data_IF_057774613232
#
_entry.id   IF_057774613232
#
_cell.length_a   1.000
_cell.length_b   1.000
_cell.length_c   1.000
_cell.angle_alpha   90.00
_cell.angle_beta   90.00
_cell.angle_gamma   90.00
#
_symmetry.space_group_name_H-M   'P 1'
#
loop_
_entity.id
_entity.type
_entity.pdbx_description
1 polymer ?
#
# COMPACT_ATOMS: atom_id res chain seq x y z
N UNK A 1 -0.51 -20.91 5.95
CA UNK A 1 0.60 -20.81 7.16
C UNK A 1 1.54 -19.55 7.07
N UNK A 2 2.19 -19.43 6.39
CA UNK A 2 3.61 -18.53 6.52
C UNK A 2 3.07 -17.22 6.09
N UNK A 3 2.05 -16.67 5.31
CA UNK A 3 1.35 -15.61 5.28
C UNK A 3 0.62 -14.85 6.68
N UNK A 4 -0.54 -15.91 7.26
CA UNK A 4 -0.57 -15.70 8.38
C UNK A 4 -0.17 -15.26 9.61
N UNK A 5 1.35 -16.37 9.77
CA UNK A 5 2.91 -15.63 10.52
C UNK A 5 3.57 -14.29 10.34
N UNK A 6 3.03 -13.94 9.09
CA UNK A 6 3.35 -12.70 8.64
C UNK A 6 3.09 -11.60 8.87
N UNK A 7 2.04 -11.46 9.13
CA UNK A 7 0.67 -10.71 9.42
C UNK A 7 0.70 -10.47 10.70
N UNK A 8 0.93 -11.52 11.09
CA UNK A 8 0.78 -11.31 12.86
C UNK A 8 2.19 -10.46 13.12
N UNK A 9 3.22 -11.14 12.50
CA UNK A 9 4.21 -9.99 12.85
C UNK A 9 4.37 -8.72 12.28
N UNK A 10 3.55 -8.21 11.32
CA UNK A 10 2.95 -6.99 10.84
C UNK A 10 2.76 -6.11 11.42
N UNK A 11 1.26 -7.08 12.44
CA UNK A 11 -0.12 -6.19 12.89
C UNK A 11 0.95 -5.89 15.02
N UNK A 12 1.33 -7.20 15.13
CA UNK A 12 2.00 -7.27 16.67
C UNK A 12 3.47 -6.91 16.97
N UNK A 13 4.50 -7.08 15.78
CA UNK A 13 5.67 -6.77 15.85
C UNK A 13 5.90 -5.40 15.28
N UNK A 14 5.57 -5.09 14.70
CA UNK A 14 5.59 -3.82 13.23
C UNK A 14 4.24 -2.68 13.64
N UNK A 15 3.48 -3.31 14.98
CA UNK A 15 2.21 -2.22 15.15
C UNK A 15 1.27 -1.90 13.89
N UNK A 16 1.61 -1.98 12.37
CA UNK A 16 0.16 -1.74 11.64
C UNK A 16 -0.94 -2.12 12.19
N UNK A 17 -1.90 -0.95 11.58
CA UNK A 17 -3.45 -0.94 11.85
C UNK A 17 -3.99 -1.91 11.27
N UNK A 18 -3.30 -1.85 9.52
CA UNK A 18 -3.91 -3.02 8.40
C UNK A 18 -2.74 -3.08 7.95
N UNK A 19 -3.54 -4.34 6.96
CA UNK A 19 -2.53 -4.73 6.13
C UNK A 19 -3.10 -4.96 4.99
N UNK A 20 -2.51 -4.38 3.17
CA UNK A 20 -2.74 -4.48 2.31
C UNK A 20 -2.01 -5.88 2.02
N UNK A 21 -2.89 -7.12 1.21
CA UNK A 21 -2.87 -8.08 0.52
C UNK A 21 -2.86 -8.04 -0.86
N UNK A 22 -2.50 -9.07 -1.79
CA UNK A 22 -2.67 -8.83 -2.97
C UNK A 22 -2.30 -7.11 -3.64
N UNK A 23 -1.04 -6.35 -3.04
CA UNK A 23 -0.99 -4.98 -3.50
C UNK A 23 0.18 -5.67 -4.63
N UNK A 24 0.97 -4.52 -5.07
CA UNK A 24 2.44 -4.74 -5.54
C UNK A 24 2.91 -5.48 -4.94
N UNK A 25 3.74 -5.06 -3.77
CA UNK A 25 4.75 -5.81 -2.46
C UNK A 25 4.15 -6.91 -2.29
N UNK A 26 3.03 -7.42 -2.56
CA UNK A 26 1.69 -8.91 -2.35
C UNK A 26 2.27 -9.80 -4.04
N UNK A 27 2.66 -9.42 -4.64
CA UNK A 27 3.35 -10.35 -6.14
C UNK A 27 1.82 -9.72 -7.34
N UNK A 28 0.92 -9.21 -6.38
CA UNK A 28 -0.33 -9.11 -7.29
C UNK A 28 -0.69 -10.10 -9.03
N UNK A 29 0.58 -9.56 -9.67
CA UNK A 29 0.66 -9.54 -11.23
C UNK A 29 0.84 -10.92 -11.73
N UNK A 30 1.33 -11.73 -10.50
CA UNK A 30 1.94 -13.31 -10.95
C UNK A 30 1.17 -14.16 -9.90
N UNK A 31 0.21 -13.82 -9.29
CA UNK A 31 -0.51 -14.80 -7.84
C UNK A 31 -2.24 -15.07 -8.91
N UNK A 32 -2.71 -16.18 -9.21
CA UNK A 32 -3.47 -16.29 -9.76
C UNK A 32 -4.70 -16.20 -8.47
N UNK A 33 -6.17 -15.96 -9.27
CA UNK A 33 -7.24 -15.44 -8.34
C UNK A 33 -7.74 -16.58 -7.44
N UNK A 34 -7.62 -17.84 -7.32
CA UNK A 34 -7.39 -18.68 -6.04
C UNK A 34 -6.56 -18.35 -5.03
N UNK A 35 -5.72 -17.87 -5.22
CA UNK A 35 -4.39 -17.46 -4.70
C UNK A 35 -4.65 -16.09 -3.59
N UNK A 36 -4.85 -15.30 -4.48
CA UNK A 36 -5.36 -13.98 -4.21
C UNK A 36 -6.77 -13.85 -3.23
N UNK A 37 -7.67 -14.66 -2.96
CA UNK A 37 -8.93 -15.45 -2.15
C UNK A 37 -8.02 -16.32 -0.54
N UNK A 38 -6.75 -16.65 -1.16
CA UNK A 38 -6.78 -17.61 0.59
C UNK A 38 -5.41 -16.54 1.07
N UNK A 39 -4.70 -15.58 0.45
CA UNK A 39 -4.21 -14.69 0.86
C UNK A 39 -5.07 -14.10 1.96
N UNK A 40 -5.91 -13.21 1.60
CA UNK A 40 -7.16 -12.14 1.80
C UNK A 40 -7.44 -13.40 3.31
N UNK A 41 -7.81 -14.40 3.20
CA UNK A 41 -8.86 -15.48 4.23
C UNK A 41 -7.69 -16.07 5.06
N UNK A 42 -6.34 -15.53 4.70
CA UNK A 42 -5.40 -16.46 5.29
C UNK A 42 -4.69 -15.32 6.43
N UNK A 43 -4.86 -13.63 5.83
CA UNK A 43 -4.81 -12.83 6.90
C UNK A 43 -5.49 -12.48 7.70
N UNK A 44 -7.13 -12.49 6.83
CA UNK A 44 -8.29 -12.40 8.22
C UNK A 44 -8.52 -13.19 9.59
N UNK A 45 -8.14 -14.93 9.28
CA UNK A 45 -7.80 -15.92 10.22
C UNK A 45 -6.88 -15.47 11.02
N UNK A 46 -5.85 -14.69 10.59
CA UNK A 46 -4.25 -14.57 11.37
C UNK A 46 -4.84 -13.55 12.74
N UNK A 47 -5.69 -11.56 11.54
CA UNK A 47 -5.62 -10.95 12.78
C UNK A 47 -6.42 -10.42 12.17
N UNK A 48 -7.88 -10.41 11.70
CA UNK A 48 -9.30 -9.67 11.31
C UNK A 48 -9.77 -9.10 12.41
N UNK A 49 -9.18 -9.56 13.64
CA UNK A 49 -9.72 -8.80 14.80
C UNK A 49 -9.16 -7.79 15.07
N UNK A 50 -7.62 -7.71 14.73
CA UNK A 50 -6.97 -6.94 15.44
C UNK A 50 -6.69 -5.89 14.56
N UNK A 51 -6.83 -5.76 13.26
CA UNK A 51 -6.08 -5.16 12.27
C UNK A 51 -7.25 -4.91 10.77
N UNK A 52 -7.10 -4.27 10.22
CA UNK A 52 -7.67 -4.35 8.93
C UNK A 52 -7.40 -4.38 8.11
N UNK A 53 -7.93 -5.91 7.23
CA UNK A 53 -7.70 -5.93 5.90
C UNK A 53 -7.79 -5.81 4.37
N UNK A 54 -7.24 -4.92 4.08
CA UNK A 54 -7.64 -4.61 2.95
C UNK A 54 -6.81 -5.07 1.38
N UNK A 55 -8.02 -5.46 0.77
CA UNK A 55 -7.48 -6.63 -0.43
C UNK A 55 -7.02 -5.75 -1.84
N UNK A 56 -6.14 -5.83 -2.16
CA UNK A 56 -5.31 -5.31 -3.78
C UNK A 56 -6.35 -6.37 -4.66
N UNK A 57 -7.26 -5.40 -5.54
CA UNK A 57 -8.40 -5.99 -6.02
C UNK A 57 -7.99 -5.58 -7.78
N UNK A 58 -7.79 -4.09 -7.91
CA UNK A 58 -7.52 -3.50 -9.46
C UNK A 58 -6.79 -4.49 -9.99
N UNK A 59 -7.34 -4.84 -11.66
CA UNK A 59 -6.40 -5.19 -12.92
C UNK A 59 -6.61 -3.67 -13.78
N UNK A 60 -6.23 -4.24 -15.15
CA UNK A 60 -6.31 -3.26 -16.49
C UNK A 60 -7.86 -4.01 -16.96
N UNK A 61 -8.38 -4.87 -16.39
CA UNK A 61 -9.74 -5.28 -16.90
C UNK A 61 -11.06 -5.25 -15.36
N UNK A 62 -11.84 -4.43 -16.18
CA UNK A 62 -13.41 -3.45 -15.04
C UNK A 62 -13.77 -4.97 -14.87
N UNK A 63 -14.15 -6.12 -15.70
CA UNK A 63 -15.04 -7.08 -15.74
C UNK A 63 -14.33 -7.93 -14.53
N UNK A 64 -12.73 -8.04 -15.11
CA UNK A 64 -12.41 -9.00 -13.59
C UNK A 64 -12.20 -8.44 -12.69
N UNK A 65 -11.51 -7.18 -12.76
CA UNK A 65 -11.52 -6.03 -11.05
C UNK A 65 -12.71 -6.65 -10.34
N UNK A 66 -13.86 -6.63 -11.29
CA UNK A 66 -15.05 -6.47 -10.15
C UNK A 66 -15.56 -7.89 -9.46
N UNK A 67 -14.76 -8.97 -10.45
CA UNK A 67 -15.22 -10.27 -9.70
C UNK A 67 -13.77 -10.72 -8.50
N UNK A 68 -12.83 -9.99 -8.54
CA UNK A 68 -11.76 -9.93 -7.72
C UNK A 68 -12.59 -8.91 -6.63
N UNK A 69 -12.95 -8.06 -6.66
CA UNK A 69 -13.95 -7.17 -5.51
C UNK A 69 -14.55 -7.74 -4.70
N UNK A 70 -16.01 -8.77 -5.23
CA UNK A 70 -16.48 -9.83 -4.71
C UNK A 70 -16.13 -10.92 -4.15
N UNK A 71 -14.75 -11.59 -4.49
CA UNK A 71 -14.15 -12.68 -4.15
C UNK A 71 -13.63 -12.09 -2.93
N UNK A 72 -13.02 -10.58 -3.14
CA UNK A 72 -12.28 -10.21 -1.51
C UNK A 72 -13.29 -10.16 -0.65
N UNK A 73 -14.75 -9.39 -0.52
CA UNK A 73 -15.71 -9.52 -0.18
C UNK A 73 -16.02 -10.85 0.75
N UNK A 74 -16.21 -12.29 -0.17
CA UNK A 74 -16.46 -13.46 0.32
C UNK A 74 -15.26 -13.86 0.84
N UNK A 75 -13.92 -13.36 0.85
CA UNK A 75 -13.13 -13.63 1.52
C UNK A 75 -12.81 -13.10 3.42
N UNK A 76 -13.59 -12.22 3.13
CA UNK A 76 -13.88 -11.10 4.72
C UNK A 76 -12.89 -10.21 4.63
N UNK A 77 -12.26 -9.42 3.66
CA UNK A 77 -11.62 -8.21 3.32
C UNK A 77 -12.86 -6.97 4.18
N UNK A 78 -11.93 -6.12 4.93
CA UNK A 78 -12.49 -4.80 5.39
C UNK A 78 -12.63 -3.88 4.39
N UNK A 79 -11.99 -3.49 3.32
CA UNK A 79 -12.09 -3.00 2.24
C UNK A 79 -11.15 -3.13 1.08
N UNK A 80 -11.33 -2.53 -0.25
CA UNK A 80 -10.48 -2.49 -1.20
C UNK A 80 -9.62 -1.50 -1.75
N UNK A 81 -8.67 -2.05 -2.46
CA UNK A 81 -7.33 -1.47 -2.71
C UNK A 81 -7.50 -1.55 -4.46
N UNK A 82 -7.96 -0.46 -5.35
CA UNK A 82 -8.21 -0.42 -6.65
C UNK A 82 -7.22 0.30 -7.09
N UNK A 83 -6.26 -0.50 -8.01
CA UNK A 83 -4.87 0.54 -8.64
C UNK A 83 -5.67 1.22 -10.03
N UNK A 84 -5.20 2.68 -10.49
CA UNK A 84 -5.42 2.70 -11.48
C UNK A 84 -5.36 1.48 -12.97
N UNK A 85 -6.10 1.35 -13.65
CA UNK A 85 -5.85 0.30 -14.91
C UNK A 85 -4.61 0.65 -15.63
N UNK A 86 -3.88 0.09 -15.55
CA UNK A 86 -2.02 -0.24 -16.14
C UNK A 86 -1.82 -0.73 -17.76
N UNK A 87 -1.03 -0.14 -18.45
CA UNK A 87 -1.04 -0.75 -19.44
C UNK A 87 -1.40 -0.29 -20.66
N UNK A 88 -2.82 0.01 -20.61
CA UNK A 88 -3.99 0.36 -21.75
C UNK A 88 -4.03 1.55 -21.85
N UNK A 89 -3.53 2.64 -20.84
CA UNK A 89 -3.85 3.79 -20.64
C UNK A 89 -5.10 4.67 -20.69
N UNK A 90 -6.15 4.24 -20.40
CA UNK A 90 -7.28 5.04 -20.16
C UNK A 90 -7.64 6.15 -20.02
N UNK A 91 -8.55 6.82 -20.75
CA UNK A 91 -9.15 7.98 -20.33
C UNK A 91 -9.80 8.74 -19.46
N UNK A 92 -9.82 9.55 -18.77
CA UNK A 92 -10.04 10.15 -17.69
C UNK A 92 -11.49 9.29 -17.23
N UNK A 93 -12.23 9.64 -18.19
CA UNK A 93 -13.90 9.08 -18.79
C UNK A 93 -13.84 7.89 -18.14
N UNK A 94 -12.82 7.03 -19.14
CA UNK A 94 -12.50 5.25 -18.42
C UNK A 94 -12.33 5.09 -17.67
N UNK A 95 -11.35 6.02 -16.44
CA UNK A 95 -11.37 5.65 -14.96
C UNK A 95 -12.53 6.02 -14.24
N UNK A 96 -13.31 7.22 -14.61
CA UNK A 96 -14.58 6.99 -13.87
C UNK A 96 -15.52 5.79 -13.90
N UNK A 97 -15.65 5.76 -15.22
CA UNK A 97 -16.65 4.42 -15.26
C UNK A 97 -15.97 3.14 -14.36
N UNK A 98 -14.33 3.24 -14.87
CA UNK A 98 -14.27 1.43 -14.22
C UNK A 98 -14.05 1.70 -12.77
N UNK A 99 -13.97 3.00 -11.81
CA UNK A 99 -13.27 3.26 -10.62
C UNK A 99 -15.61 2.92 -10.04
N UNK A 100 -15.73 3.85 -10.68
CA UNK A 100 -17.76 3.61 -10.13
C UNK A 100 -18.62 2.76 -10.48
N UNK A 101 -18.07 1.45 -11.86
CA UNK A 101 -18.51 0.08 -11.90
C UNK A 101 -18.25 -0.97 -10.49
N UNK A 102 -16.56 -0.42 -10.07
CA UNK A 102 -16.08 -1.33 -9.39
C UNK A 102 -17.13 -1.30 -7.86
N UNK A 103 -17.08 0.11 -8.24
CA UNK A 103 -17.66 0.44 -6.55
C UNK A 103 -18.76 0.44 -6.23
N UNK A 104 -20.05 -0.17 -7.63
CA UNK A 104 -21.41 0.01 -7.32
C UNK A 104 -21.39 -2.01 -7.07
N UNK A 105 -20.11 -2.54 -7.45
CA UNK A 105 -20.51 -4.20 -7.53
C UNK A 105 -19.66 -4.58 -5.98
N UNK A 106 -19.76 -3.87 -5.16
CA UNK A 106 -19.68 -4.21 -3.73
C UNK A 106 -20.26 -3.26 -2.60
N UNK A 107 -20.15 -3.78 -1.34
CA UNK A 107 -20.75 -2.59 -0.04
C UNK A 107 -19.20 -2.09 0.17
N UNK A 108 -18.45 -2.86 0.38
CA UNK A 108 -17.20 -2.76 0.78
C UNK A 108 -16.56 -0.98 0.49
N UNK A 109 -15.74 -0.36 1.79
CA UNK A 109 -14.62 0.44 1.44
C UNK A 109 -13.99 0.49 0.28
N UNK A 110 -14.04 1.77 -0.41
CA UNK A 110 -13.06 1.54 -2.21
C UNK A 110 -12.01 2.96 -1.50
N UNK A 111 -10.53 1.96 -1.41
CA UNK A 111 -9.27 3.21 -1.53
C UNK A 111 -8.87 3.13 -3.16
N UNK A 112 -8.69 4.25 -3.81
CA UNK A 112 -7.87 3.90 -5.32
C UNK A 112 -6.57 4.31 -4.87
N UNK A 113 -6.04 3.63 -5.90
CA UNK A 113 -4.66 3.61 -6.16
C UNK A 113 -4.11 4.32 -7.38
N UNK A 114 -3.55 5.46 -6.81
CA UNK A 114 -2.68 6.35 -8.34
C UNK A 114 -1.57 6.23 -8.38
N UNK A 115 -0.85 5.52 -8.92
CA UNK A 115 0.54 5.21 -8.75
C UNK A 115 1.02 5.15 -10.45
N UNK A 116 1.08 6.74 -11.20
CA UNK A 116 1.24 6.69 -12.53
C UNK A 116 3.23 6.10 -13.18
N UNK A 117 3.40 6.13 -12.01
CA UNK A 117 5.08 5.79 -12.68
C UNK A 117 5.11 4.08 -12.78
N UNK A 118 3.43 3.25 -12.46
CA UNK A 118 3.36 1.64 -12.83
C UNK A 118 2.50 1.72 -13.68
N UNK A 119 1.24 2.52 -13.23
CA UNK A 119 0.31 2.33 -14.45
C UNK A 119 -0.12 3.09 -15.40
N UNK A 120 1.30 3.89 -15.75
CA UNK A 120 1.24 4.53 -16.95
C UNK A 120 0.50 5.89 -17.48
N UNK A 121 -0.68 6.11 -16.54
CA UNK A 121 -1.81 6.89 -16.42
C UNK A 121 -2.12 7.52 -14.77
N UNK A 122 -1.97 8.70 -14.59
CA UNK A 122 -2.75 9.53 -13.34
C UNK A 122 -4.36 9.54 -13.31
N UNK A 123 -4.55 9.29 -11.91
CA UNK A 123 -5.83 9.97 -11.71
C UNK A 123 -5.66 11.45 -11.83
N UNK A 124 -6.59 12.33 -12.56
CA UNK A 124 -6.69 14.00 -12.70
C UNK A 124 -6.94 14.62 -11.32
N UNK A 125 -6.70 15.45 -10.62
CA UNK A 125 -7.27 16.61 -9.78
C UNK A 125 -8.65 16.36 -9.99
N UNK A 126 -9.33 16.78 -11.02
CA UNK A 126 -10.74 16.54 -11.71
C UNK A 126 -11.93 15.22 -11.23
N UNK A 127 -10.97 14.63 -11.71
CA UNK A 127 -11.02 12.68 -11.90
C UNK A 127 -11.77 12.57 -10.44
N UNK A 128 -10.21 12.60 -9.60
CA UNK A 128 -10.56 12.18 -7.99
C UNK A 128 -11.35 12.79 -7.05
N UNK A 129 -11.78 14.41 -7.80
CA UNK A 129 -13.02 15.16 -7.08
C UNK A 129 -14.12 14.58 -7.29
N UNK A 130 -14.31 14.24 -8.85
CA UNK A 130 -15.70 13.52 -8.84
C UNK A 130 -16.10 11.88 -8.86
N UNK A 131 -14.69 11.61 -8.11
CA UNK A 131 -15.47 9.58 -7.65
C UNK A 131 -15.51 10.32 -6.59
N UNK A 132 -15.22 11.22 -5.69
CA UNK A 132 -15.34 11.19 -4.06
C UNK A 132 -17.01 11.60 -3.54
N UNK A 133 -17.62 11.96 -5.20
CA UNK A 133 -19.44 11.63 -5.06
C UNK A 133 -19.67 10.22 -4.98
N UNK A 134 -19.23 9.46 -4.78
CA UNK A 134 -19.17 7.77 -4.65
C UNK A 134 -19.33 7.54 -3.44
N UNK A 135 -20.41 6.92 -2.75
CA UNK A 135 -20.45 6.96 -1.41
C UNK A 135 -19.17 5.92 -0.83
N UNK A 136 -18.80 4.27 -1.52
CA UNK A 136 -18.37 3.64 -1.21
C UNK A 136 -16.78 4.04 -1.77
N UNK A 137 -16.29 5.19 -2.08
CA UNK A 137 -14.97 5.39 -2.82
C UNK A 137 -14.89 6.53 -1.02
N UNK A 138 -13.55 6.21 -0.81
CA UNK A 138 -13.58 6.73 0.80
C UNK A 138 -12.20 7.21 0.89
N UNK A 139 -11.20 6.76 0.55
CA UNK A 139 -9.81 6.86 0.52
C UNK A 139 -9.28 6.76 -1.18
N UNK A 140 -7.88 7.41 -0.81
CA UNK A 140 -6.46 7.43 -1.91
C UNK A 140 -5.26 7.15 -1.05
N UNK A 141 -4.75 5.87 -1.99
CA UNK A 141 -3.50 5.83 -1.66
C UNK A 141 -2.49 6.58 -2.93
N UNK A 142 -1.76 7.61 -2.20
CA UNK A 142 -1.32 8.43 -3.67
C UNK A 142 0.21 7.95 -3.51
N UNK A 143 0.37 7.74 -4.60
CA UNK A 143 1.88 7.18 -4.89
C UNK A 143 2.67 8.07 -6.20
N UNK A 144 1.69 9.31 -6.21
CA UNK A 144 1.92 10.13 -7.54
C UNK A 144 3.08 11.29 -7.19
N UNK A 145 3.22 11.59 -5.90
CA UNK A 145 3.87 12.05 -5.14
C UNK A 145 3.86 13.89 -5.37
N UNK A 146 2.43 14.40 -6.01
CA UNK A 146 2.37 15.68 -6.23
C UNK A 146 1.33 16.70 -5.13
N UNK A 147 2.03 16.70 -4.23
CA UNK A 147 1.46 16.80 -2.51
C UNK A 147 0.50 18.29 -2.60
N UNK A 148 0.98 18.99 -3.97
CA UNK A 148 -0.35 20.67 -3.71
C UNK A 148 -1.51 19.97 -5.01
N UNK A 149 -1.39 19.04 -5.58
CA UNK A 149 -2.59 18.38 -6.34
C UNK A 149 -3.28 17.77 -5.45
N UNK A 150 -2.86 16.57 -4.50
CA UNK A 150 -3.25 16.18 -3.47
C UNK A 150 -4.14 17.29 -2.46
N UNK A 151 -3.10 18.14 -1.79
CA UNK A 151 -3.77 19.06 -1.29
C UNK A 151 -5.54 19.65 -1.76
N UNK A 152 -4.85 19.96 -3.26
CA UNK A 152 -6.56 20.31 -3.72
C UNK A 152 -7.69 19.56 -4.05
N UNK A 153 -7.54 18.17 -3.77
CA UNK A 153 -8.52 17.35 -3.73
C UNK A 153 -9.26 17.24 -1.81
N UNK A 154 -8.20 16.93 -1.23
CA UNK A 154 -8.02 16.97 0.17
C UNK A 154 -8.98 17.87 0.40
N UNK A 155 -9.16 19.62 0.23
CA UNK A 155 -9.82 21.34 0.11
C UNK A 155 -11.43 20.53 -0.20
N UNK A 156 -11.25 19.50 -1.34
CA UNK A 156 -12.85 19.76 -2.09
C UNK A 156 -13.08 18.40 -1.57
N UNK A 157 -13.12 17.69 -1.13
CA UNK A 157 -13.50 16.58 -0.55
C UNK A 157 -13.28 15.77 0.36
N UNK A 158 -13.84 14.62 1.28
CA UNK A 158 -13.64 13.85 2.29
C UNK A 158 -13.14 12.59 1.69
N UNK A 159 -12.08 12.58 1.20
CA UNK A 159 -10.83 11.44 0.28
C UNK A 159 -10.07 11.39 2.01
N UNK A 160 -10.33 10.20 2.29
CA UNK A 160 -8.90 9.98 3.23
C UNK A 160 -7.40 9.87 2.78
N UNK A 161 -6.64 10.73 2.79
CA UNK A 161 -5.23 10.38 2.17
C UNK A 161 -4.06 9.80 2.77
N UNK A 162 -3.76 8.76 2.21
CA UNK A 162 -2.17 7.87 2.42
C UNK A 162 -1.21 7.95 1.46
N UNK A 163 0.03 8.17 2.33
CA UNK A 163 0.90 7.84 1.24
C UNK A 163 1.39 6.45 0.78
N UNK A 164 1.68 6.55 -0.42
CA UNK A 164 1.83 5.39 -1.24
C UNK A 164 3.60 5.26 -1.35
N UNK A 165 3.97 6.20 -0.87
CA UNK A 165 5.28 6.34 -1.17
C UNK A 165 5.78 6.14 0.41
N UNK A 166 6.47 5.35 1.16
CA UNK A 166 7.41 5.66 2.09
C UNK A 166 7.99 7.00 2.72
N UNK A 167 9.05 7.47 1.98
CA UNK A 167 9.74 8.68 1.90
C UNK A 167 9.15 9.91 2.44
N UNK A 168 7.74 10.22 1.29
CA UNK A 168 7.08 11.41 1.30
C UNK A 168 5.49 11.47 2.44
N UNK A 169 5.78 10.39 2.97
CA UNK A 169 4.74 10.65 4.60
C UNK A 169 4.73 11.87 4.93
N UNK A 170 5.62 12.44 5.40
CA UNK A 170 5.80 13.92 6.47
C UNK A 170 5.26 14.88 4.93
N UNK A 171 5.65 15.22 4.25
CA UNK A 171 4.96 16.13 3.21
C UNK A 171 3.76 15.68 3.18
N UNK A 172 2.75 14.93 2.83
CA UNK A 172 1.73 14.20 2.80
C UNK A 172 0.69 14.72 4.12
N UNK A 173 1.17 14.32 4.45
CA UNK A 173 1.04 14.88 6.40
C UNK A 173 0.57 16.46 6.50
N UNK A 174 1.88 17.19 5.70
CA UNK A 174 1.77 18.49 5.99
C UNK A 174 0.87 19.20 5.84
N UNK A 175 -0.24 18.89 4.49
CA UNK A 175 -1.32 18.71 4.02
C UNK A 175 -2.18 18.23 4.06
N UNK A 176 -2.63 17.76 4.86
CA UNK A 176 -3.46 16.61 5.47
C UNK A 176 -4.32 15.29 5.25
N UNK A 177 -2.65 14.67 4.93
CA UNK A 177 -2.98 13.43 4.97
C UNK A 177 -2.54 12.59 5.88
N UNK A 178 -3.42 11.37 5.92
CA UNK A 178 -4.13 10.52 7.26
C UNK A 178 -3.02 9.55 7.84
N UNK A 179 -1.80 9.08 6.82
CA UNK A 179 -1.47 7.59 7.08
C UNK A 179 -0.26 7.42 5.88
N UNK A 180 -0.08 6.19 6.24
CA UNK A 180 0.46 5.55 5.09
C UNK A 180 0.29 4.12 5.05
N UNK A 181 0.40 3.80 3.36
CA UNK A 181 0.26 2.20 3.42
C UNK A 181 1.78 2.12 2.34
N UNK A 182 2.78 1.79 3.52
CA UNK A 182 4.22 1.59 2.90
C UNK A 182 4.19 0.19 2.64
N UNK A 183 5.92 0.01 2.38
CA UNK A 183 6.75 -1.54 1.86
C UNK A 183 7.59 -1.27 2.71
N UNK A 184 8.00 0.17 3.50
CA UNK A 184 9.23 -0.61 4.59
C UNK A 184 8.93 -0.90 5.49
N UNK A 185 7.23 -0.82 5.77
CA UNK A 185 6.23 -0.83 7.31
C UNK A 185 6.54 -2.61 7.33
N UNK A 186 7.04 -3.21 6.67
CA UNK A 186 7.73 -4.50 6.91
C UNK A 186 8.89 -4.78 8.09
N UNK A 187 9.79 -3.27 8.22
CA UNK A 187 10.54 -3.55 9.13
C UNK A 187 10.66 -2.28 9.98
N UNK A 188 10.13 -0.80 9.79
CA UNK A 188 9.49 0.48 10.16
C UNK A 188 8.58 0.96 10.83
N UNK A 189 7.44 -0.64 10.63
CA UNK A 189 5.79 -0.04 10.67
C UNK A 189 5.62 0.80 11.96
N UNK A 190 6.53 0.40 13.12
CA UNK A 190 6.37 1.03 14.29
C UNK A 190 7.27 2.34 14.48
N UNK A 191 8.46 2.25 14.14
CA UNK A 191 9.03 3.62 13.79
C UNK A 191 7.91 4.80 13.24
N UNK A 192 7.31 4.50 12.16
CA UNK A 192 6.37 4.94 11.11
C UNK A 192 5.40 5.54 11.78
N UNK A 193 4.64 4.64 12.59
CA UNK A 193 3.54 5.24 13.70
C UNK A 193 3.73 6.51 14.52
N UNK A 194 5.04 5.76 15.61
CA UNK A 194 5.80 6.83 16.14
C UNK A 194 5.60 7.99 15.50
N UNK A 195 6.47 8.79 13.95
CA UNK A 195 6.20 9.55 13.14
C UNK A 195 5.13 9.93 13.00
N UNK A 196 4.47 9.45 12.79
CA UNK A 196 2.91 9.85 12.63
C UNK A 196 1.77 10.59 14.12
N UNK A 197 2.20 9.57 14.48
CA UNK A 197 1.80 10.37 16.09
C UNK A 197 2.15 11.23 16.74
N UNK A 198 3.59 11.72 16.74
CA UNK A 198 4.55 12.74 16.91
C UNK A 198 3.84 14.12 15.88
N UNK A 199 3.59 13.82 14.77
CA UNK A 199 3.28 14.69 13.92
C UNK A 199 1.69 15.46 13.86
N UNK A 200 0.91 14.22 14.22
CA UNK A 200 -0.28 14.45 14.92
C UNK A 200 -0.64 15.64 16.31
N UNK A 201 0.17 15.03 17.17
CA UNK A 201 0.51 15.64 18.25
C UNK A 201 0.98 16.89 18.65
N UNK A 202 0.95 17.32 17.36
CA UNK A 202 2.31 18.70 17.02
C UNK A 202 4.00 18.67 17.64
N UNK A 203 4.40 17.46 17.92
CA UNK A 203 5.53 17.17 18.26
C UNK A 203 6.66 17.24 16.89
N UNK A 204 6.60 17.95 15.75
CA UNK A 204 6.78 18.12 14.77
C UNK A 204 8.33 17.68 15.10
N UNK A 205 9.57 18.47 15.59
CA UNK A 205 10.46 18.33 15.66
C UNK A 205 11.13 17.11 15.83
N UNK A 206 10.19 16.13 17.05
CA UNK A 206 10.17 14.78 17.18
C UNK A 206 9.96 13.89 15.97
N UNK A 207 8.79 13.86 15.42
CA UNK A 207 8.40 13.41 14.18
C UNK A 207 9.30 13.24 13.30
N UNK A 208 10.43 14.64 12.86
CA UNK A 208 11.39 14.56 11.74
C UNK A 208 13.00 14.25 12.31
N UNK A 209 13.00 14.19 13.53
CA UNK A 209 14.15 13.39 14.07
C UNK A 209 14.02 12.02 13.90
N UNK A 210 12.89 11.04 14.03
CA UNK A 210 12.64 10.03 13.81
C UNK A 210 12.65 9.60 12.93
N UNK A 211 12.15 10.51 11.35
CA UNK A 211 11.75 10.24 10.24
C UNK A 211 12.80 10.38 9.68
N UNK A 212 13.98 11.31 9.82
CA UNK A 212 15.59 11.16 9.27
C UNK A 212 16.47 9.94 9.58
N UNK A 213 16.28 9.35 10.83
CA UNK A 213 16.53 8.27 11.40
C UNK A 213 16.75 7.05 10.32
N UNK A 214 15.49 7.24 10.44
CA UNK A 214 14.55 5.73 9.63
C UNK A 214 14.97 5.86 8.11
N UNK A 215 15.02 7.23 7.53
CA UNK A 215 14.67 7.83 6.00
C UNK A 215 15.53 6.68 5.36
N UNK A 216 16.86 6.46 5.67
CA UNK A 216 17.73 5.00 4.65
C UNK A 216 17.09 3.75 4.69
N UNK A 217 16.57 3.37 5.68
CA UNK A 217 15.55 2.49 5.29
C UNK A 217 14.43 2.62 4.58
N UNK A 218 13.80 3.54 4.66
CA UNK A 218 12.64 3.88 3.98
C UNK A 218 13.08 4.16 2.33
N UNK A 219 13.82 4.33 1.74
CA UNK A 219 14.25 4.27 0.44
C UNK A 219 15.86 3.06 0.21
N UNK A 220 16.12 2.39 1.36
CA UNK A 220 16.81 1.52 0.45
C UNK A 220 16.35 0.19 0.61
N UNK A 221 14.77 0.02 0.72
CA UNK A 221 14.33 -1.01 0.54
C UNK A 221 13.54 -1.06 -1.19
N UNK A 222 13.93 -0.24 -1.72
CA UNK A 222 13.72 0.27 -2.86
C UNK A 222 14.69 0.10 -4.54
N UNK A 223 16.43 0.03 -3.89
CA UNK A 223 17.47 -0.41 -4.46
C UNK A 223 17.42 -1.51 -5.16
N UNK A 224 16.50 -1.96 -5.08
CA UNK A 224 16.11 -2.60 -6.39
C UNK A 224 14.56 -3.23 -6.43
N UNK A 225 13.66 -4.08 -6.81
CA UNK A 225 12.07 -4.24 -7.14
C UNK A 225 11.98 -4.58 -5.24
N UNK A 226 11.30 -3.32 -4.93
CA UNK A 226 10.62 -3.42 -3.60
C UNK A 226 10.40 -4.94 -2.88
N UNK A 227 9.16 -5.52 -3.71
CA UNK A 227 8.77 -7.08 -3.18
C UNK A 227 10.32 -7.89 -2.90
N UNK A 228 11.29 -7.85 -3.92
CA UNK A 228 11.98 -8.74 -3.44
C UNK A 228 13.11 -8.56 -2.97
N UNK A 229 13.48 -6.93 -2.17
CA UNK A 229 13.89 -6.42 -1.45
C UNK A 229 13.31 -6.73 -0.20
N UNK A 230 12.01 -6.49 -0.35
CA UNK A 230 11.51 -7.13 1.44
C UNK A 230 11.83 -8.61 1.46
N UNK A 231 11.21 -9.35 0.93
CA UNK A 231 11.73 -10.80 0.80
C UNK A 231 13.33 -11.24 1.63
N UNK A 232 13.74 -10.62 0.71
CA UNK A 232 15.45 -10.45 1.12
C UNK A 232 15.45 -9.88 2.35
N UNK A 233 14.89 -8.91 2.84
CA UNK A 233 15.18 -8.35 4.45
C UNK A 233 14.83 -8.80 5.57
N UNK A 234 13.62 -9.16 5.00
CA UNK A 234 12.51 -10.60 6.30
C UNK A 234 13.78 -12.14 5.65
N UNK A 235 14.06 -12.33 5.40
CA UNK A 235 15.38 -14.15 5.47
C UNK A 235 16.42 -13.50 6.01
N UNK A 236 16.76 -12.08 5.77
CA UNK A 236 18.01 -11.85 6.70
C UNK A 236 17.96 -11.51 7.85
N UNK A 237 16.49 -10.84 8.68
CA UNK A 237 15.93 -11.03 9.77
C UNK A 237 15.69 -12.59 10.38
N UNK A 238 15.92 -13.56 9.73
CA UNK A 238 15.35 -14.68 10.03
C UNK A 238 13.72 -15.37 9.30
N UNK A 239 13.23 -14.44 9.01
CA UNK A 239 11.65 -14.92 8.92
C UNK A 239 11.84 -15.43 7.03
N UNK A 240 12.36 -16.11 6.33
CA UNK A 240 12.30 -16.25 5.32
C UNK A 240 10.69 -17.04 4.33
N UNK A 241 10.47 -15.74 3.80
CA UNK A 241 8.96 -15.92 2.92
C UNK A 241 9.15 -16.44 1.40
N UNK A 242 10.04 -17.15 1.22
CA UNK A 242 10.56 -17.41 -0.14
C UNK A 242 10.60 -16.33 -1.59
N UNK A 243 11.09 -17.37 -2.20
CA UNK A 243 11.20 -15.94 -3.51
C UNK A 243 10.77 -15.02 -4.11
N UNK A 244 10.74 -14.33 -5.29
CA UNK A 244 10.10 -13.93 -6.19
C UNK A 244 9.44 -14.83 -7.59
N UNK A 245 8.58 -14.73 -7.92
CA UNK A 245 7.98 -15.12 -8.93
C UNK A 245 8.64 -14.06 -10.28
N UNK A 246 8.91 -14.91 -11.48
CA UNK A 246 9.04 -14.44 -12.87
C UNK A 246 7.97 -13.36 -13.54
N UNK A 247 7.94 -12.50 -14.06
CA UNK A 247 9.02 -11.57 -14.32
C UNK A 247 10.51 -11.23 -13.27
N UNK A 248 9.75 -11.32 -12.04
CA UNK A 248 10.83 -10.64 -11.30
C UNK A 248 11.85 -11.74 -10.65
N UNK A 249 13.18 -11.27 -9.91
CA UNK A 249 14.16 -11.92 -9.63
C UNK A 249 14.91 -11.60 -8.41
N UNK A 250 15.14 -12.11 -7.71
CA UNK A 250 15.83 -11.64 -6.46
C UNK A 250 16.81 -10.84 -6.58
N UNK A 251 17.07 -9.88 -6.03
CA UNK A 251 18.18 -8.67 -5.86
C UNK A 251 19.39 -9.14 -5.64
N UNK A 252 20.61 -9.16 -6.39
CA UNK A 252 22.31 -9.54 -6.25
C UNK A 252 22.61 -8.59 -4.96
N UNK A 253 23.96 -9.13 -4.87
CA UNK A 253 24.16 -8.64 -3.11
C UNK A 253 24.75 -7.41 -2.94
N UNK A 254 25.02 -6.87 -4.21
CA UNK A 254 25.03 -5.30 -4.36
C UNK A 254 24.41 -4.38 -4.16
N UNK A 255 22.76 -4.80 -3.83
CA UNK A 255 21.60 -4.19 -3.42
C UNK A 255 21.55 -5.04 -2.03
N UNK A 256 21.83 -5.86 -1.93
CA UNK A 256 21.13 -6.32 -0.51
C UNK A 256 21.78 -6.00 0.68
N UNK A 257 23.68 -6.09 1.10
CA UNK A 257 24.35 -6.01 1.90
C UNK A 257 24.28 -4.66 1.82
N UNK A 258 23.71 -3.50 1.57
CA UNK A 258 24.10 -2.47 1.88
C UNK A 258 22.38 -1.96 2.72
N UNK A 259 21.48 -2.58 2.20
CA UNK A 259 20.38 -3.07 3.11
C UNK A 259 20.32 -3.69 4.15
N UNK A 260 20.96 -4.69 4.44
CA UNK A 260 21.31 -5.28 5.38
C UNK A 260 22.05 -4.67 6.49
N UNK A 261 23.13 -4.36 5.91
CA UNK A 261 23.90 -3.09 6.98
C UNK A 261 23.08 -2.00 7.69
N UNK A 262 21.94 -1.49 6.65
CA UNK A 262 20.60 -0.16 7.25
C UNK A 262 19.89 -0.87 8.44
N UNK A 263 19.43 -2.31 8.08
CA UNK A 263 18.51 -3.40 9.11
C UNK A 263 19.15 -3.17 10.19
N UNK A 264 20.32 -3.79 10.44
CA UNK A 264 20.78 -4.09 11.12
C UNK A 264 21.50 -2.78 12.62
N UNK A 265 21.71 -1.89 11.40
CA UNK A 265 22.33 -0.60 12.50
C UNK A 265 21.26 0.33 12.84
N UNK A 266 19.99 0.46 12.49
CA UNK A 266 18.96 1.15 12.34
C UNK A 266 17.74 0.94 13.58
N UNK A 267 18.00 1.51 14.31
CA UNK A 267 16.65 1.17 15.65
C UNK A 267 15.28 1.57 14.98
N UNK A 268 14.86 0.00 14.44
CA UNK A 268 13.93 -0.10 13.91
C UNK A 268 12.34 -0.44 15.22
#
# INVERSE_FOLDING_TARGET
>A
RRAGELAHRLVDEQRNDGIVVNGTTGESPTTTDAEKVDMVRAAVDAVGSDAAIVAGVGTNDTAHTVELARQAADAGADGLLVVTPYYSKPSQAGLIEHFTTVADATDLPIMLYDIPGRSGTPIETKTLIELADHPNIVAVKDAKGQVVESATVMANTTLAYYSGDDAITPALLSVGGVGLIGTSTHFTGRRMHEVIDAYVEGRIDEALAIYREILPVLTGVFAAQGVAMVKAGLAHQGFDVGGVRLPQTMPTPEHTEPFFDLLDRTQL
#
